data_IF_858474941349
#
_entry.id   IF_858474941349
#
_cell.length_a   1.000
_cell.length_b   1.000
_cell.length_c   1.000
_cell.angle_alpha   90.00
_cell.angle_beta   90.00
_cell.angle_gamma   90.00
#
_symmetry.space_group_name_H-M   'P 1'
#
loop_
_entity.id
_entity.type
_entity.pdbx_description
1 polymer ?
#
# COMPACT_ATOMS: atom_id res chain seq x y z
N UNK A 1 -25.10 -20.30 12.40
CA UNK A 1 -23.56 -19.27 12.73
C UNK A 1 -23.76 -18.29 11.51
N UNK A 2 -24.29 -16.98 12.43
CA UNK A 2 -23.68 -15.46 11.08
C UNK A 2 -22.22 -15.16 11.38
N UNK A 3 -22.08 -16.00 10.15
CA UNK A 3 -20.55 -15.21 9.91
C UNK A 3 -20.85 -13.80 9.33
N UNK A 4 -20.63 -12.66 10.20
CA UNK A 4 -20.75 -11.70 9.71
C UNK A 4 -19.34 -11.37 8.95
N UNK A 5 -19.63 -11.39 7.20
CA UNK A 5 -18.67 -11.04 6.57
C UNK A 5 -18.67 -9.86 6.09
N UNK A 6 -17.43 -9.08 6.66
CA UNK A 6 -17.09 -8.19 6.71
C UNK A 6 -17.12 -7.73 5.11
N UNK A 7 -17.87 -6.79 4.97
CA UNK A 7 -18.11 -6.48 3.24
C UNK A 7 -17.13 -6.30 2.86
N UNK A 8 -15.75 -6.48 2.15
CA UNK A 8 -15.10 -5.97 1.55
C UNK A 8 -15.14 -5.93 -0.03
N UNK A 9 -15.09 -4.55 -0.12
CA UNK A 9 -15.17 -3.71 -1.60
C UNK A 9 -14.38 -3.63 -2.72
N UNK A 10 -13.97 -4.54 -3.57
CA UNK A 10 -12.94 -4.77 -4.58
C UNK A 10 -13.69 -3.44 -5.48
N UNK A 11 -12.61 -3.14 -6.27
CA UNK A 11 -13.28 -2.33 -7.60
C UNK A 11 -13.94 -3.23 -8.55
N UNK A 12 -14.39 -2.45 -9.38
CA UNK A 12 -15.27 -3.41 -10.39
C UNK A 12 -14.74 -3.84 -11.68
N UNK A 13 -14.53 -5.18 -11.71
CA UNK A 13 -13.85 -5.97 -12.67
C UNK A 13 -14.18 -5.93 -14.47
N UNK A 14 -13.27 -6.68 -14.65
CA UNK A 14 -13.18 -7.31 -16.08
C UNK A 14 -13.03 -6.20 -16.93
N UNK A 15 -13.03 -5.87 -17.97
CA UNK A 15 -12.54 -5.18 -19.14
C UNK A 15 -13.78 -4.16 -20.11
N UNK A 16 -15.16 -4.84 -19.62
CA UNK A 16 -16.16 -3.68 -20.16
C UNK A 16 -15.73 -2.12 -19.82
N UNK A 17 -16.60 -1.08 -20.30
CA UNK A 17 -17.13 0.20 -20.27
C UNK A 17 -16.90 0.78 -18.96
N UNK A 18 -17.71 0.32 -17.89
CA UNK A 18 -17.62 0.08 -16.54
C UNK A 18 -16.90 -0.35 -15.75
N UNK A 19 -15.74 -1.25 -15.71
CA UNK A 19 -14.78 -1.71 -15.74
C UNK A 19 -13.96 -0.29 -15.16
N UNK A 20 -12.68 -1.02 -13.83
CA UNK A 20 -11.94 -0.31 -13.46
C UNK A 20 -10.85 0.22 -14.11
N UNK A 21 -10.42 -1.07 -15.26
CA UNK A 21 -9.56 -0.63 -16.24
C UNK A 21 -9.64 0.71 -16.53
N UNK A 22 -10.95 0.51 -17.34
CA UNK A 22 -11.61 1.69 -18.17
C UNK A 22 -11.44 3.12 -17.59
N UNK A 23 -11.80 3.22 -15.65
CA UNK A 23 -12.75 4.20 -15.19
C UNK A 23 -10.94 4.56 -14.00
N UNK A 24 -10.17 4.06 -14.00
CA UNK A 24 -8.88 4.75 -12.95
C UNK A 24 -8.12 5.45 -13.74
N UNK A 25 -8.25 6.36 -14.68
CA UNK A 25 -6.89 7.60 -15.16
C UNK A 25 -6.90 8.06 -14.02
N UNK A 26 -7.51 8.36 -13.42
CA UNK A 26 -7.12 9.85 -11.84
C UNK A 26 -6.10 8.87 -11.12
N UNK A 27 -6.53 8.05 -10.75
CA UNK A 27 -5.28 6.40 -10.05
C UNK A 27 -3.98 6.83 -10.51
N UNK A 28 -4.13 6.81 -11.71
CA UNK A 28 -3.48 6.98 -13.35
C UNK A 28 -2.24 8.08 -12.86
N UNK A 29 -3.08 8.80 -12.85
CA UNK A 29 -2.18 10.41 -13.00
C UNK A 29 -1.36 10.64 -11.68
N UNK A 30 -2.20 10.07 -10.32
CA UNK A 30 -1.68 9.97 -8.95
C UNK A 30 -0.24 9.08 -8.86
N UNK A 31 -0.19 7.83 -9.59
CA UNK A 31 0.93 7.22 -10.04
C UNK A 31 2.40 7.89 -10.89
N UNK A 32 1.47 8.46 -12.11
CA UNK A 32 2.95 9.22 -12.97
C UNK A 32 3.37 10.40 -12.04
N UNK A 33 2.27 11.52 -10.94
CA UNK A 33 2.88 12.12 -10.07
C UNK A 33 3.93 11.78 -9.18
N UNK A 34 3.63 10.82 -8.45
CA UNK A 34 4.66 9.87 -7.99
C UNK A 34 5.88 9.05 -8.45
N UNK A 35 5.69 9.19 -9.41
CA UNK A 35 7.12 8.37 -9.78
C UNK A 35 8.26 8.67 -9.69
N UNK A 36 8.44 10.06 -9.41
CA UNK A 36 9.94 10.75 -9.58
C UNK A 36 10.11 10.52 -7.92
N UNK A 37 9.07 10.67 -6.98
CA UNK A 37 9.11 10.43 -5.79
C UNK A 37 9.65 8.90 -5.04
N UNK A 38 9.13 8.18 -5.82
CA UNK A 38 9.39 6.26 -5.49
C UNK A 38 10.76 5.99 -6.26
N UNK A 39 11.55 6.85 -7.30
CA UNK A 39 12.54 6.14 -7.65
C UNK A 39 13.80 7.43 -6.38
N UNK A 40 13.45 8.33 -6.67
CA UNK A 40 14.44 9.07 -5.26
C UNK A 40 14.51 8.53 -3.88
N UNK A 41 13.34 7.69 -3.57
CA UNK A 41 13.17 7.15 -2.38
C UNK A 41 14.00 5.89 -2.33
N UNK A 42 13.41 4.96 -3.32
CA UNK A 42 14.86 3.96 -3.56
C UNK A 42 15.76 4.05 -4.09
N UNK A 43 16.63 5.29 -4.58
CA UNK A 43 17.89 5.53 -4.93
C UNK A 43 18.67 5.81 -3.85
N UNK A 44 18.36 6.47 -2.98
CA UNK A 44 18.44 7.12 -1.85
C UNK A 44 17.82 6.61 -0.03
N UNK A 45 17.06 5.54 0.22
CA UNK A 45 16.89 4.88 1.19
C UNK A 45 16.60 3.41 1.01
N UNK A 46 16.56 2.92 0.14
CA UNK A 46 16.41 1.44 0.01
C UNK A 46 17.51 0.85 0.63
N UNK A 47 17.76 0.06 1.48
CA UNK A 47 19.07 -0.89 1.95
C UNK A 47 18.49 -2.42 0.92
N UNK A 48 20.36 -2.24 0.07
CA UNK A 48 19.94 -3.21 -1.25
C UNK A 48 20.89 -4.30 -0.26
N UNK A 49 20.91 -5.55 -0.43
CA UNK A 49 21.71 -6.81 -0.11
C UNK A 49 22.22 -7.83 -1.34
N UNK A 50 23.10 -8.32 -0.89
CA UNK A 50 23.43 -9.92 -2.30
C UNK A 50 22.46 -10.72 -2.08
N UNK A 51 21.19 -10.81 -1.65
CA UNK A 51 20.30 -11.36 -1.76
C UNK A 51 20.20 -12.01 -3.24
N UNK A 52 19.74 -13.08 -3.29
CA UNK A 52 19.49 -13.57 -4.77
C UNK A 52 17.83 -13.23 -5.39
N UNK A 53 16.91 -12.87 -4.52
CA UNK A 53 15.67 -12.58 -4.73
C UNK A 53 15.65 -10.96 -4.34
N UNK A 54 14.69 -9.91 -4.79
CA UNK A 54 14.22 -9.36 -4.37
C UNK A 54 12.55 -9.20 -4.16
N UNK A 55 11.89 -9.20 -3.28
CA UNK A 55 10.25 -9.38 -3.14
C UNK A 55 9.54 -7.98 -2.90
N UNK A 56 8.43 -7.70 -3.84
CA UNK A 56 8.03 -6.38 -3.60
C UNK A 56 6.44 -6.62 -3.31
N UNK A 57 5.41 -6.06 -2.76
CA UNK A 57 4.00 -6.53 -2.39
C UNK A 57 3.51 -5.53 -2.93
N UNK A 58 2.14 -5.32 -4.13
CA UNK A 58 1.03 -4.33 -3.78
C UNK A 58 -0.04 -4.75 -3.24
N UNK A 59 -0.39 -3.83 -1.91
CA UNK A 59 -1.62 -3.86 -1.62
C UNK A 59 -2.53 -2.91 -1.87
N UNK A 60 -3.57 -3.39 -2.29
CA UNK A 60 -4.70 -3.01 -3.17
C UNK A 60 -4.65 -2.59 -4.54
N UNK A 61 -4.22 -3.64 -5.50
CA UNK A 61 -3.80 -3.85 -6.44
C UNK A 61 -4.80 -3.74 -7.89
N UNK A 62 -6.08 -3.91 -6.76
CA UNK A 62 -7.21 -3.80 -8.02
C UNK A 62 -7.02 -5.26 -9.15
N UNK A 63 -7.59 -4.95 -10.02
CA UNK A 63 -7.62 -5.71 -11.76
C UNK A 63 -5.95 -5.46 -12.38
N UNK A 64 -5.15 -4.73 -11.93
CA UNK A 64 -3.77 -4.74 -12.31
C UNK A 64 -3.63 -3.70 -13.03
N UNK A 65 -4.57 -2.77 -13.54
CA UNK A 65 -4.24 -1.79 -14.49
C UNK A 65 -3.40 -0.54 -14.07
N UNK A 66 -3.13 -0.29 -13.04
CA UNK A 66 -2.13 1.01 -12.34
C UNK A 66 -0.73 0.03 -11.95
N UNK A 67 -1.69 -1.14 -11.07
CA UNK A 67 -0.08 -1.63 -10.44
C UNK A 67 0.71 -2.46 -11.38
N UNK A 68 0.51 -2.42 -12.13
CA UNK A 68 1.74 -2.92 -13.43
C UNK A 68 2.66 -2.19 -13.65
N UNK A 69 2.22 -0.80 -14.12
CA UNK A 69 3.27 0.10 -14.51
C UNK A 69 3.79 0.93 -13.02
N UNK A 70 3.28 0.70 -12.08
CA UNK A 70 3.70 1.11 -10.48
C UNK A 70 5.16 -0.08 -10.33
N UNK A 71 4.40 -1.20 -10.48
CA UNK A 71 5.82 -2.70 -10.38
C UNK A 71 6.98 -2.08 -11.09
N UNK A 72 6.39 -1.61 -12.62
CA UNK A 72 7.54 -1.46 -13.59
C UNK A 72 8.39 0.08 -13.02
N UNK A 73 8.19 0.47 -12.19
CA UNK A 73 8.81 1.78 -12.04
C UNK A 73 9.68 1.56 -10.94
N UNK A 74 9.01 0.71 -10.10
CA UNK A 74 9.93 0.27 -8.77
C UNK A 74 11.06 -1.03 -9.16
N UNK A 75 10.71 -1.72 -10.20
CA UNK A 75 11.59 -2.15 -9.93
C UNK A 75 12.96 -2.43 -10.81
N UNK A 76 12.62 -1.30 -12.08
CA UNK A 76 13.62 -0.18 -12.82
C UNK A 76 14.22 0.58 -11.88
N UNK A 77 13.66 1.03 -10.58
CA UNK A 77 14.77 1.38 -9.81
C UNK A 77 15.26 1.18 -8.86
N UNK A 78 14.86 -0.25 -8.73
CA UNK A 78 15.89 -0.96 -7.90
C UNK A 78 17.10 -1.42 -8.67
N UNK A 79 16.18 -2.35 -9.68
CA UNK A 79 17.87 -2.25 -10.66
C UNK A 79 18.52 -1.27 -10.79
N UNK A 80 18.64 -0.55 -11.27
CA UNK A 80 19.73 0.88 -11.40
C UNK A 80 20.20 1.09 -9.98
N UNK A 81 19.65 1.05 -8.87
CA UNK A 81 20.27 0.84 -7.30
C UNK A 81 21.41 -0.13 -7.38
N UNK A 82 20.68 -1.59 -7.51
CA UNK A 82 22.06 -2.59 -7.87
C UNK A 82 23.22 -2.15 -8.98
N UNK A 83 22.53 -1.82 -9.96
CA UNK A 83 24.09 -1.28 -10.95
C UNK A 83 24.93 -0.53 -10.27
N UNK A 84 24.23 0.56 -10.08
CA UNK A 84 25.14 1.81 -9.58
C UNK A 84 26.16 1.15 -8.23
N UNK A 85 25.88 0.20 -7.55
CA UNK A 85 26.47 -0.28 -6.21
C UNK A 85 27.69 -1.53 -6.67
N UNK A 86 27.56 -1.69 -7.97
CA UNK A 86 28.33 -2.59 -8.35
C UNK A 86 27.92 -4.55 -8.16
N UNK A 87 26.31 -4.12 -7.80
CA UNK A 87 26.09 -5.73 -7.15
C UNK A 87 24.88 -6.47 -8.17
N UNK A 88 25.06 -7.63 -8.42
CA UNK A 88 24.18 -8.44 -8.99
C UNK A 88 22.84 -8.03 -9.37
N UNK A 89 22.14 -7.98 -10.15
CA UNK A 89 20.82 -7.53 -10.04
C UNK A 89 19.78 -8.66 -9.76
N UNK A 90 18.89 -9.04 -8.39
CA UNK A 90 18.54 -10.24 -8.25
C UNK A 90 17.06 -10.64 -9.01
N UNK A 91 16.46 -11.67 -8.74
CA UNK A 91 15.49 -12.04 -9.34
C UNK A 91 14.43 -11.45 -8.62
N UNK A 92 13.22 -10.48 -9.20
CA UNK A 92 11.97 -10.28 -8.83
C UNK A 92 11.23 -10.97 -8.46
N UNK A 93 10.49 -10.76 -7.68
CA UNK A 93 9.27 -11.57 -7.24
C UNK A 93 7.93 -10.41 -6.96
N UNK A 94 6.51 -10.14 -7.49
CA UNK A 94 5.96 -9.11 -6.99
C UNK A 94 4.25 -9.84 -6.33
N UNK A 95 4.54 -9.90 -5.41
CA UNK A 95 2.92 -10.21 -4.84
C UNK A 95 1.94 -9.17 -4.66
N UNK A 96 0.62 -9.90 -5.82
CA UNK A 96 -0.43 -8.42 -5.89
C UNK A 96 -1.73 -8.81 -5.09
N UNK A 97 -1.61 -8.06 -3.87
CA UNK A 97 -2.36 -8.25 -2.91
C UNK A 97 -3.60 -7.35 -3.06
N UNK A 98 -5.67 -8.52 -2.78
CA UNK A 98 -6.22 -7.08 -3.17
C UNK A 98 -7.35 -8.52 -1.97
N UNK A 99 -8.19 -8.05 -1.53
CA UNK A 99 -9.67 -8.70 -0.99
C UNK A 99 -9.47 -9.96 -1.73
N UNK A 100 -10.46 -10.71 -1.05
CA UNK A 100 -11.01 -12.32 -1.24
C UNK A 100 -12.08 -11.87 -2.88
N UNK A 101 -12.60 -10.95 -2.98
CA UNK A 101 -13.97 -10.76 -4.00
C UNK A 101 -13.29 -9.70 -5.13
N UNK A 102 -11.64 -9.51 -5.19
CA UNK A 102 -11.38 -9.04 -6.57
C UNK A 102 -11.52 -9.83 -7.67
N UNK A 103 -11.29 -9.08 -8.58
CA UNK A 103 -11.21 -9.72 -9.77
C UNK A 103 -9.82 -10.45 -10.29
N UNK A 104 -9.15 -11.15 -9.68
CA UNK A 104 -7.95 -12.21 -10.12
C UNK A 104 -7.83 -12.36 -11.45
N UNK A 105 -8.48 -13.06 -11.85
CA UNK A 105 -9.13 -13.21 -13.33
C UNK A 105 -8.45 -12.10 -14.11
N UNK A 106 -9.00 -11.10 -14.25
CA UNK A 106 -8.58 -9.79 -15.33
C UNK A 106 -7.21 -9.59 -14.71
N UNK A 107 -6.85 -9.41 -13.70
CA UNK A 107 -5.29 -8.94 -13.43
C UNK A 107 -4.79 -9.98 -13.78
N UNK A 108 -4.38 -11.40 -13.93
CA UNK A 108 -3.82 -12.51 -14.58
C UNK A 108 -3.60 -12.06 -15.99
N UNK A 109 -4.87 -12.21 -16.58
CA UNK A 109 -4.86 -12.07 -17.77
C UNK A 109 -4.36 -11.11 -18.40
N UNK A 110 -4.68 -9.39 -17.99
CA UNK A 110 -3.70 -8.71 -18.45
C UNK A 110 -2.36 -8.02 -18.31
N UNK A 111 -1.46 -9.54 -17.55
CA UNK A 111 -0.45 -9.21 -17.25
C UNK A 111 0.59 -9.04 -18.70
N UNK A 112 1.47 -8.19 -18.36
CA UNK A 112 2.45 -7.88 -18.90
C UNK A 112 3.35 -9.16 -19.94
N UNK A 113 3.58 -9.34 -21.00
CA UNK A 113 3.93 -10.63 -21.25
C UNK A 113 6.08 -10.50 -20.75
N UNK A 114 6.24 -9.73 -21.26
CA UNK A 114 7.71 -9.50 -21.83
C UNK A 114 8.16 -8.97 -19.93
N UNK A 115 7.35 -9.18 -18.79
CA UNK A 115 7.92 -8.61 -17.53
C UNK A 115 9.10 -9.44 -16.91
N UNK A 116 10.32 -8.93 -16.66
CA UNK A 116 11.15 -8.98 -15.42
C UNK A 116 11.08 -9.70 -13.88
N UNK A 117 9.47 -10.32 -13.86
CA UNK A 117 9.51 -10.72 -12.52
C UNK A 117 8.25 -11.81 -12.47
N UNK A 118 8.63 -12.25 -11.50
CA UNK A 118 7.29 -14.03 -11.29
C UNK A 118 6.47 -13.26 -10.15
N UNK A 119 5.41 -13.28 -10.47
CA UNK A 119 4.31 -13.37 -9.66
C UNK A 119 3.03 -13.98 -9.02
N UNK A 120 2.59 -13.74 -7.89
CA UNK A 120 1.35 -14.44 -7.23
C UNK A 120 0.52 -13.56 -6.69
N UNK A 121 -0.67 -13.97 -6.65
CA UNK A 121 -1.77 -13.33 -5.83
C UNK A 121 -2.12 -13.46 -4.82
N UNK A 122 -2.18 -12.46 -3.76
CA UNK A 122 -2.44 -12.89 -2.23
C UNK A 122 -3.87 -12.15 -1.85
N UNK A 123 -5.11 -13.31 -1.82
CA UNK A 123 -6.23 -12.52 -1.47
C UNK A 123 -6.45 -12.44 -0.10
N UNK A 124 -6.44 -11.69 0.46
CA UNK A 124 -7.34 -10.99 1.64
C UNK A 124 -7.20 -9.47 2.60
N UNK A 125 -7.44 -9.54 3.03
CA UNK A 125 -7.72 -7.78 3.25
C UNK A 125 -6.14 -7.35 4.46
N UNK A 126 -5.69 -6.38 3.68
CA UNK A 126 -4.25 -6.27 4.02
C UNK A 126 -3.94 -5.21 5.68
N UNK A 127 -5.01 -5.15 6.34
CA UNK A 127 -5.23 -4.97 7.53
C UNK A 127 -4.66 -5.88 8.37
N UNK A 128 -4.52 -7.75 7.93
CA UNK A 128 -4.27 -8.05 8.61
C UNK A 128 -2.73 -9.18 7.85
N UNK A 129 -2.21 -10.21 8.41
CA UNK A 129 -1.33 -10.76 7.93
C UNK A 129 -1.84 -11.77 7.11
N UNK A 130 -1.08 -11.77 5.78
CA UNK A 130 -1.12 -11.95 4.87
C UNK A 130 -0.07 -13.20 3.61
N UNK A 131 1.56 -12.08 4.06
CA UNK A 131 2.61 -13.01 4.07
C UNK A 131 3.14 -13.32 5.16
N UNK A 132 3.91 -14.43 4.92
CA UNK A 132 5.25 -14.71 5.79
C UNK A 132 6.33 -13.42 6.67
N UNK A 133 6.10 -13.37 7.66
CA UNK A 133 7.34 -12.76 8.14
C UNK A 133 8.25 -12.14 7.67
N UNK A 134 9.16 -11.59 7.22
CA UNK A 134 9.89 -10.66 6.34
C UNK A 134 10.54 -11.69 5.05
N UNK A 135 9.20 -11.72 4.65
CA UNK A 135 9.42 -12.16 2.99
C UNK A 135 9.18 -10.67 2.11
N UNK A 136 8.70 -9.72 2.22
CA UNK A 136 8.82 -8.68 1.53
C UNK A 136 9.86 -7.32 1.82
N UNK A 137 10.37 -7.31 0.92
CA UNK A 137 11.69 -6.27 1.06
C UNK A 137 10.88 -4.58 0.32
N UNK A 138 10.01 -4.52 -0.45
CA UNK A 138 9.40 -3.16 -0.93
C UNK A 138 7.87 -3.84 -0.47
N UNK A 139 6.53 -2.65 -0.35
CA UNK A 139 5.42 -2.54 0.51
C UNK A 139 5.42 -1.56 -0.53
N UNK A 140 4.27 -1.38 -1.87
CA UNK A 140 3.25 -0.58 -2.47
C UNK A 140 2.17 -0.60 -2.07
N UNK A 141 1.41 0.87 -1.78
CA UNK A 141 -0.06 0.96 -1.43
C UNK A 141 -0.60 1.87 -2.44
N UNK A 142 -1.24 2.15 -3.29
CA UNK A 142 -1.73 3.58 -3.54
C UNK A 142 -3.19 3.41 -4.00
N UNK A 143 -4.19 4.37 -3.59
CA UNK A 143 -5.66 4.44 -3.75
C UNK A 143 -6.45 3.15 -2.85
N UNK A 144 -5.94 2.86 -1.71
CA UNK A 144 -6.05 1.71 -1.23
C UNK A 144 -6.31 1.95 0.99
N UNK A 145 -5.48 2.32 1.06
CA UNK A 145 -5.28 1.98 3.02
C UNK A 145 -6.70 3.13 3.08
N UNK A 146 -7.14 4.01 2.43
CA UNK A 146 -8.19 5.09 3.46
C UNK A 146 -9.43 3.67 3.13
N UNK A 147 -9.67 2.76 2.51
CA UNK A 147 -10.72 2.22 2.64
C UNK A 147 -10.73 1.24 4.08
N UNK A 148 -11.31 1.72 5.10
CA UNK A 148 -11.74 1.52 6.19
C UNK A 148 -12.08 -0.49 6.42
N UNK A 149 -11.79 -1.05 7.58
CA UNK A 149 -11.74 -2.24 8.04
C UNK A 149 -13.90 -2.60 7.98
N UNK A 150 -13.88 -1.14 8.69
CA UNK A 150 -15.76 -1.36 9.04
C UNK A 150 -15.79 -0.14 9.34
N UNK A 151 -17.08 0.68 8.84
CA UNK A 151 -18.33 1.69 9.26
C UNK A 151 -18.04 1.56 10.62
N UNK A 152 -17.25 3.19 11.11
CA UNK A 152 -17.44 3.30 12.33
C UNK A 152 -19.02 3.26 13.22
N UNK A 153 -19.16 2.70 14.14
CA UNK A 153 -21.00 2.46 14.39
C UNK A 153 -21.11 4.23 15.03
N UNK A 154 -20.60 4.92 15.26
CA UNK A 154 -20.49 6.48 16.07
C UNK A 154 -21.11 6.96 14.40
N UNK A 155 -20.95 6.72 13.22
CA UNK A 155 -21.29 7.15 12.24
C UNK A 155 -22.97 6.99 12.12
N UNK A 156 -23.48 6.29 12.63
CA UNK A 156 -25.03 6.06 12.54
C UNK A 156 -25.64 5.93 11.96
N UNK A 157 -24.92 5.62 10.61
CA UNK A 157 -25.55 4.68 8.80
C UNK A 157 -24.71 5.97 8.02
N UNK A 158 -24.18 6.60 7.99
CA UNK A 158 -23.74 7.31 6.95
C UNK A 158 -22.14 6.22 6.77
N UNK A 159 -22.17 6.24 5.41
CA UNK A 159 -21.11 5.35 4.98
C UNK A 159 -19.91 6.07 4.35
N UNK A 160 -20.37 7.55 4.36
CA UNK A 160 -19.43 8.32 3.93
C UNK A 160 -19.24 9.51 4.79
N UNK A 161 -17.80 9.77 4.92
CA UNK A 161 -17.61 11.10 6.19
C UNK A 161 -17.78 12.66 5.08
N UNK A 162 -18.00 12.36 3.42
CA UNK A 162 -18.49 13.71 2.56
C UNK A 162 -20.14 13.88 2.92
N UNK A 163 -19.89 15.60 3.52
CA UNK A 163 -20.87 16.11 3.41
C UNK A 163 -21.85 15.94 4.73
N UNK A 164 -20.43 15.58 6.16
CA UNK A 164 -21.13 15.41 7.69
C UNK A 164 -20.55 16.66 8.20
N UNK A 165 -21.72 17.33 8.66
CA UNK A 165 -20.97 18.73 9.26
C UNK A 165 -21.21 17.88 11.29
N UNK A 166 -20.79 17.15 11.39
CA UNK A 166 -20.97 16.31 12.98
C UNK A 166 -19.42 16.13 13.06
N UNK A 167 -19.09 16.81 13.92
CA UNK A 167 -17.32 16.21 14.95
C UNK A 167 -17.35 15.06 15.29
N UNK A 168 -18.58 14.85 16.24
CA UNK A 168 -18.68 13.42 16.58
C UNK A 168 -18.41 11.85 15.58
N UNK A 169 -19.06 12.41 14.37
CA UNK A 169 -18.65 11.30 13.06
C UNK A 169 -17.45 11.38 12.49
N UNK A 170 -17.00 12.35 12.10
CA UNK A 170 -15.44 12.63 11.55
C UNK A 170 -14.70 12.05 12.75
N UNK A 171 -14.65 12.24 13.96
CA UNK A 171 -14.00 12.04 15.36
C UNK A 171 -14.00 10.37 14.91
N UNK A 172 -15.11 9.44 14.48
CA UNK A 172 -14.97 8.39 14.84
C UNK A 172 -14.89 7.18 13.61
N UNK A 173 -14.36 8.75 12.44
CA UNK A 173 -13.90 7.97 11.17
C UNK A 173 -12.48 7.97 11.34
N UNK A 174 -11.88 9.00 11.94
CA UNK A 174 -10.80 9.45 12.43
C UNK A 174 -9.95 7.91 13.18
N UNK A 175 -10.60 8.51 14.31
CA UNK A 175 -10.11 7.07 14.93
C UNK A 175 -10.24 5.71 14.61
N UNK A 176 -10.80 5.29 13.67
CA UNK A 176 -11.21 4.45 12.73
C UNK A 176 -10.06 3.97 11.91
N UNK A 177 -9.72 5.52 11.06
CA UNK A 177 -9.09 5.14 10.23
C UNK A 177 -7.23 5.25 11.10
N UNK A 178 -7.16 5.72 11.91
CA UNK A 178 -5.52 5.70 12.53
C UNK A 178 -5.90 4.16 13.20
N UNK A 179 -6.39 3.62 13.95
CA UNK A 179 -6.27 2.19 13.97
C UNK A 179 -6.13 1.24 12.72
N UNK A 180 -7.09 0.97 11.85
CA UNK A 180 -6.48 0.20 11.30
C UNK A 180 -5.47 0.46 10.30
N UNK A 181 -4.44 1.90 10.08
CA UNK A 181 -3.61 2.26 9.23
C UNK A 181 -2.42 1.35 10.64
N UNK A 182 -2.45 1.77 12.05
CA UNK A 182 -1.69 0.79 12.88
C UNK A 182 -1.94 -0.60 12.66
N UNK A 183 -2.51 -1.07 12.43
CA UNK A 183 -2.73 -2.64 12.20
C UNK A 183 -2.15 -3.20 10.76
N UNK A 184 -2.60 -2.43 9.77
CA UNK A 184 -1.70 -2.18 8.51
C UNK A 184 -0.25 -2.61 8.59
N UNK A 185 0.13 -1.12 9.36
CA UNK A 185 1.97 -1.46 9.46
C UNK A 185 2.24 -2.46 10.14
N UNK A 186 1.61 -2.86 11.69
CA UNK A 186 1.88 -3.52 12.75
C UNK A 186 2.05 -5.16 11.86
N UNK A 187 1.33 -5.53 10.20
CA UNK A 187 1.21 -6.42 9.97
C UNK A 187 2.23 -6.39 8.56
N UNK A 188 3.12 -5.16 8.54
CA UNK A 188 3.90 -5.15 7.41
C UNK A 188 5.53 -4.86 8.08
N UNK A 189 5.39 -4.16 9.48
CA UNK A 189 6.54 -4.06 10.57
C UNK A 189 5.96 -4.43 11.48
N UNK A 190 7.33 -5.11 12.44
CA UNK A 190 7.29 -5.73 13.80
C UNK A 190 5.95 -5.68 14.79
N UNK A 191 5.52 -7.00 15.40
CA UNK A 191 4.93 -6.96 16.62
C UNK A 191 5.98 -6.23 18.10
N UNK A 192 5.00 -5.29 18.61
CA UNK A 192 5.66 -5.18 19.95
C UNK A 192 6.47 -3.76 20.09
N UNK A 193 5.85 -2.47 20.53
CA UNK A 193 6.34 -1.72 21.44
C UNK A 193 6.52 0.19 21.11
N UNK A 194 6.76 0.13 19.99
CA UNK A 194 7.45 1.68 19.18
C UNK A 194 5.59 2.39 18.88
N UNK A 195 6.36 3.46 19.86
CA UNK A 195 5.15 4.83 19.23
C UNK A 195 5.00 5.73 17.91
N UNK A 196 4.06 6.02 17.39
CA UNK A 196 4.06 6.23 16.15
C UNK A 196 3.84 8.01 16.20
N UNK A 197 4.58 8.90 15.89
CA UNK A 197 4.26 9.74 16.36
C UNK A 197 3.63 10.96 14.78
N UNK A 198 2.51 11.26 15.19
CA UNK A 198 2.39 12.13 14.19
C UNK A 198 2.57 13.29 13.66
N UNK A 199 3.68 13.59 12.55
CA UNK A 199 4.61 14.51 12.45
C UNK A 199 3.53 15.37 11.91
N UNK A 200 3.10 16.75 12.34
CA UNK A 200 2.03 17.66 11.60
C UNK A 200 2.30 18.48 9.61
N UNK A 201 3.41 17.37 9.14
CA UNK A 201 3.41 17.65 7.85
C UNK A 201 2.69 17.01 6.66
N UNK A 202 1.99 17.11 5.96
CA UNK A 202 0.56 16.62 4.75
C UNK A 202 1.31 15.12 4.12
N UNK A 203 2.60 14.55 5.11
CA UNK A 203 3.12 12.97 4.36
C UNK A 203 3.28 12.18 5.59
N UNK A 204 2.73 10.93 6.18
CA UNK A 204 2.19 10.41 7.38
C UNK A 204 3.63 9.48 7.07
N UNK A 205 5.15 10.36 7.21
CA UNK A 205 6.31 9.55 7.20
C UNK A 205 6.63 9.06 8.43
N UNK A 206 6.63 7.84 8.12
CA UNK A 206 7.03 7.23 9.67
C UNK A 206 8.22 6.60 9.39
N UNK A 207 9.50 7.42 10.17
CA UNK A 207 10.96 7.01 9.65
C UNK A 207 11.66 6.38 11.06
N UNK A 208 12.43 5.18 11.00
CA UNK A 208 13.17 4.54 12.18
C UNK A 208 14.07 4.23 11.87
N UNK A 209 15.60 4.74 12.12
CA UNK A 209 16.26 4.62 11.92
C UNK A 209 17.31 3.65 12.60
N UNK A 210 18.36 2.16 12.05
CA UNK A 210 19.60 1.47 12.72
C UNK A 210 19.25 -0.16 11.63
N UNK A 211 20.17 -0.78 11.86
CA UNK A 211 20.44 -1.75 10.76
C UNK A 211 20.24 -3.02 10.84
N UNK A 212 20.07 -3.82 9.38
CA UNK A 212 19.54 -5.16 8.64
C UNK A 212 18.09 -5.20 8.74
N UNK A 213 17.19 -6.36 7.70
CA UNK A 213 16.38 -6.57 7.94
C UNK A 213 15.16 -6.09 7.44
N UNK A 214 14.67 -4.58 6.39
CA UNK A 214 13.75 -3.27 7.05
C UNK A 214 12.45 -3.65 5.81
N UNK A 215 10.98 -3.50 6.04
CA UNK A 215 10.55 -3.23 4.68
C UNK A 215 9.95 -1.60 4.38
N UNK A 216 10.52 -1.72 3.36
CA UNK A 216 9.95 0.24 2.80
C UNK A 216 8.88 -0.19 2.11
N UNK A 217 7.87 0.74 3.17
CA UNK A 217 6.71 0.62 2.23
C UNK A 217 6.56 2.50 1.75
N UNK A 218 5.72 2.00 0.68
CA UNK A 218 5.30 3.57 -0.33
C UNK A 218 3.93 3.41 -0.33
N UNK A 219 3.11 4.59 0.23
CA UNK A 219 1.90 4.78 0.73
C UNK A 219 1.53 6.45 -0.17
N UNK A 220 0.58 5.99 -1.18
CA UNK A 220 -0.09 6.99 -2.24
C UNK A 220 -1.34 7.34 -2.04
N UNK A 221 -1.96 8.39 -1.31
CA UNK A 221 -3.25 8.11 -1.01
C UNK A 221 -3.50 10.00 -0.75
N UNK A 222 -4.87 10.57 -0.90
CA UNK A 222 -5.14 11.34 -0.82
C UNK A 222 -5.87 11.71 0.26
N UNK A 223 -5.23 12.97 0.99
CA UNK A 223 -5.36 13.17 2.55
C UNK A 223 -6.85 14.14 2.30
N UNK A 224 -7.54 14.43 1.69
CA UNK A 224 -9.09 14.99 1.59
C UNK A 224 -9.84 14.17 1.07
N UNK A 225 -9.64 12.74 0.98
CA UNK A 225 -10.24 11.69 0.96
C UNK A 225 -10.59 11.18 2.20
N UNK A 226 -9.36 11.30 3.06
CA UNK A 226 -9.44 10.64 4.19
C UNK A 226 -9.83 11.66 5.42
N UNK A 227 -9.28 13.33 5.53
CA UNK A 227 -9.99 14.26 6.40
C UNK A 227 -10.22 15.41 5.77
N UNK A 228 -11.77 15.94 5.57
CA UNK A 228 -11.88 17.22 4.45
C UNK A 228 -11.47 18.72 5.23
N UNK A 229 -10.96 18.77 6.61
CA UNK A 229 -11.74 19.97 6.60
C UNK A 229 -10.49 20.35 8.38
N UNK A 230 -9.56 20.09 8.46
CA UNK A 230 -8.55 20.12 9.39
C UNK A 230 -6.93 19.99 9.15
N UNK A 231 -6.63 18.66 8.07
CA UNK A 231 -5.38 18.59 8.02
C UNK A 231 -4.77 18.47 6.09
N UNK A 232 -5.61 18.95 5.49
CA UNK A 232 -5.86 18.80 4.27
C UNK A 232 -5.94 20.35 3.51
N UNK A 233 -4.95 21.06 2.56
CA UNK A 233 -5.24 21.85 1.50
C UNK A 233 -6.14 20.85 0.61
N UNK A 234 -7.01 21.75 0.15
CA UNK A 234 -7.93 20.83 -1.42
C UNK A 234 -7.07 20.69 -2.06
N UNK A 235 -6.83 19.51 -2.69
CA UNK A 235 -6.06 19.30 -3.93
C UNK A 235 -4.90 18.41 -3.62
N UNK A 236 -3.90 18.13 -2.78
CA UNK A 236 -3.22 17.90 -2.86
C UNK A 236 -2.74 16.20 -2.67
N UNK A 237 -2.24 15.31 -3.49
CA UNK A 237 -2.06 14.37 -3.33
C UNK A 237 -0.74 13.95 -2.29
N UNK A 238 -0.78 12.79 -1.57
CA UNK A 238 0.46 12.77 -0.39
C UNK A 238 0.86 11.36 -0.59
N UNK A 239 2.08 11.78 -1.16
CA UNK A 239 2.68 9.93 -1.11
C UNK A 239 3.63 10.76 -0.24
N UNK A 240 3.96 9.14 1.18
CA UNK A 240 4.28 8.89 1.98
C UNK A 240 4.99 7.89 1.78
N UNK A 241 6.53 7.67 2.47
CA UNK A 241 7.08 6.26 2.54
C UNK A 241 7.40 6.67 3.67
N UNK A 242 7.23 5.21 4.29
CA UNK A 242 7.22 4.85 6.00
C UNK A 242 7.62 3.88 5.68
N UNK A 243 8.80 3.54 6.88
CA UNK A 243 9.50 2.57 7.02
C UNK A 243 9.53 1.87 8.57
N UNK A 244 9.40 0.67 7.49
CA UNK A 244 8.89 -0.37 9.23
C UNK A 244 10.16 -1.45 9.37
N UNK A 245 10.57 -1.20 10.84
CA UNK A 245 12.08 -2.29 11.02
C UNK A 245 10.92 -3.71 11.64
N UNK A 246 12.04 -5.11 10.88
CA UNK A 246 11.51 -6.49 11.21
C UNK A 246 12.84 -6.77 11.94
N UNK A 247 12.48 -6.79 13.65
CA UNK A 247 13.39 -7.42 14.39
C UNK A 247 12.96 -9.13 14.37
N UNK A 248 14.28 -9.79 14.18
CA UNK A 248 14.31 -11.02 14.50
C UNK A 248 14.69 -11.65 15.62
N UNK A 249 13.75 -12.21 16.60
CA UNK A 249 14.09 -12.71 17.93
C UNK A 249 14.03 -14.41 17.69
N UNK A 250 15.47 -15.15 16.51
CA UNK A 250 15.40 -16.23 16.97
C UNK A 250 15.57 -17.14 18.03
N UNK A 251 14.80 -17.43 18.54
CA UNK A 251 14.93 -18.69 19.29
C UNK A 251 15.35 -19.79 18.86
N UNK A 252 16.44 -19.86 18.79
CA UNK A 252 17.28 -22.02 18.60
C UNK A 252 16.73 -22.38 20.04
#
# INVERSE_FOLDING_TARGET
MDFNYSRHFSMNGGDGPLSYIKNSSYQRGVLEAAKAIIEEEIATKLDISTNSFFCIADFGCSTGNNSFPAMHTIIEAVKRKYESSDLKTPDFYVWFNDVVSNDFNTLFRSLPPDRSYKVAAVAGDFHGYLLPPSSVHFAYSSYAIHWLMEVPKAAGGHKRLYGVEREEVYEAYLNKFERDLEAFFKCRGCRNGERWDYGSSNSCTASLLGPTNRVHCCVSDRTSQIFPSRYGQEGQTNVTFIRAKVNFKGKL
#
